data_IF_572240986958
#
_entry.id   IF_572240986958
#
_cell.length_a   1.000
_cell.length_b   1.000
_cell.length_c   1.000
_cell.angle_alpha   90.00
_cell.angle_beta   90.00
_cell.angle_gamma   90.00
#
_symmetry.space_group_name_H-M   'P 1'
#
loop_
_entity.id
_entity.type
_entity.pdbx_description
1 polymer ?
#
# COMPACT_ATOMS: atom_id res chain seq x y z
N UNK A 1 -6.00 47.33 36.11
CA UNK A 1 -4.88 47.82 36.86
C UNK A 1 -3.68 46.64 36.29
N UNK A 2 -2.37 47.46 35.43
CA UNK A 2 -1.06 47.35 35.47
C UNK A 2 -0.64 46.04 35.70
N UNK A 3 0.25 45.19 34.81
CA UNK A 3 1.40 46.05 33.99
C UNK A 3 2.05 45.36 32.59
N UNK A 4 2.05 46.07 31.20
CA UNK A 4 3.22 45.56 30.56
C UNK A 4 4.79 45.26 31.19
N UNK A 5 5.89 44.07 30.62
CA UNK A 5 6.67 44.39 30.99
C UNK A 5 7.45 43.24 29.75
N UNK A 6 7.75 44.48 28.55
CA UNK A 6 8.33 44.28 27.56
C UNK A 6 9.89 44.13 27.66
N UNK A 7 10.51 42.84 27.57
CA UNK A 7 12.44 42.77 27.38
C UNK A 7 12.90 42.25 26.20
N UNK A 8 13.14 43.85 25.12
CA UNK A 8 13.80 43.55 24.13
C UNK A 8 15.47 43.48 25.04
N UNK A 9 15.88 42.83 24.43
CA UNK A 9 17.15 42.46 24.63
C UNK A 9 18.35 42.07 23.43
N UNK A 10 18.42 42.99 22.51
CA UNK A 10 19.70 42.78 21.02
C UNK A 10 20.69 42.35 21.78
N UNK A 11 21.83 42.37 21.10
CA UNK A 11 22.98 42.58 20.37
C UNK A 11 23.86 41.32 20.54
N UNK A 12 24.58 41.28 19.61
CA UNK A 12 26.11 41.73 18.58
C UNK A 12 27.52 40.90 19.60
N UNK A 13 28.13 40.25 18.51
CA UNK A 13 28.90 40.48 17.86
C UNK A 13 30.40 39.78 18.91
N UNK A 14 31.29 39.21 17.74
CA UNK A 14 32.23 39.30 16.91
C UNK A 14 32.97 38.12 16.62
N UNK A 15 33.41 37.83 14.90
CA UNK A 15 34.64 37.54 14.29
C UNK A 15 35.43 36.69 15.22
N UNK A 16 35.71 35.94 14.84
CA UNK A 16 36.95 34.62 14.29
C UNK A 16 37.11 34.30 13.89
N UNK A 17 38.30 35.08 12.52
CA UNK A 17 38.47 34.69 11.20
C UNK A 17 39.73 33.46 12.26
N UNK A 18 39.38 32.14 11.39
CA UNK A 18 41.11 30.98 11.49
C UNK A 18 40.82 30.23 10.63
N UNK A 19 41.14 30.24 9.27
CA UNK A 19 41.58 29.44 8.49
C UNK A 19 41.92 28.18 8.81
N UNK A 20 41.35 27.05 8.27
CA UNK A 20 41.50 25.86 8.33
C UNK A 20 40.76 25.11 7.34
N UNK A 21 42.02 24.80 6.43
CA UNK A 21 42.24 24.06 5.05
C UNK A 21 40.58 23.50 5.11
N UNK A 22 40.06 22.97 3.74
CA UNK A 22 39.30 22.58 3.29
C UNK A 22 40.00 21.28 2.75
N UNK A 23 39.54 20.03 3.66
CA UNK A 23 39.55 18.86 3.05
C UNK A 23 38.21 19.03 2.26
N UNK A 24 38.29 18.39 0.80
CA UNK A 24 37.24 18.50 0.42
C UNK A 24 36.49 16.64 0.59
N UNK A 25 36.15 16.74 1.63
CA UNK A 25 35.51 15.26 1.39
C UNK A 25 33.73 15.53 0.36
N UNK A 26 34.14 14.91 -0.73
CA UNK A 26 33.28 14.63 -1.15
C UNK A 26 31.82 13.85 -0.90
N UNK A 27 31.34 14.50 -0.17
CA UNK A 27 29.96 13.64 0.71
C UNK A 27 29.13 13.94 -0.50
N UNK A 28 29.24 12.91 -1.83
CA UNK A 28 28.25 12.61 -2.72
C UNK A 28 26.58 12.61 -2.15
N UNK A 29 26.16 13.32 -2.38
CA UNK A 29 24.65 13.52 -1.85
C UNK A 29 23.90 12.44 -2.07
N UNK A 30 23.04 11.71 -1.13
CA UNK A 30 22.25 10.40 -2.25
C UNK A 30 21.63 10.94 -2.81
N UNK A 31 21.98 10.32 -4.38
CA UNK A 31 20.77 10.54 -5.29
C UNK A 31 19.37 10.23 -4.99
N UNK A 32 18.47 11.45 -4.72
CA UNK A 32 17.25 11.28 -4.59
C UNK A 32 16.82 10.33 -5.62
N UNK A 33 16.28 9.81 -5.13
CA UNK A 33 15.82 8.80 -5.66
C UNK A 33 14.27 8.92 -6.66
N UNK A 34 14.05 9.71 -7.89
CA UNK A 34 12.98 10.16 -8.38
C UNK A 34 11.88 9.03 -8.82
N UNK A 35 11.20 8.28 -8.01
CA UNK A 35 10.26 7.59 -8.47
C UNK A 35 9.35 7.99 -9.57
N UNK A 36 9.54 7.68 -10.72
CA UNK A 36 9.26 8.51 -11.59
C UNK A 36 7.88 7.52 -12.54
N UNK A 37 8.14 6.13 -12.51
CA UNK A 37 7.38 5.06 -13.28
C UNK A 37 6.66 4.40 -12.26
N UNK A 38 5.51 4.93 -11.70
CA UNK A 38 4.34 3.78 -11.04
C UNK A 38 3.63 3.58 -12.10
N UNK A 39 3.65 1.99 -11.90
CA UNK A 39 2.36 1.43 -12.65
C UNK A 39 1.47 0.21 -11.86
N UNK A 40 0.16 0.96 -11.61
CA UNK A 40 -0.64 0.21 -11.14
C UNK A 40 -1.70 -0.74 -11.57
N UNK A 41 -2.26 -1.52 -11.34
CA UNK A 41 -3.05 -2.91 -11.62
C UNK A 41 -4.20 -3.18 -10.77
N UNK A 42 -5.68 -2.92 -11.12
CA UNK A 42 -6.98 -3.02 -9.88
C UNK A 42 -7.42 -4.14 -10.43
N UNK A 43 -8.24 -4.84 -9.62
CA UNK A 43 -9.48 -6.13 -9.88
C UNK A 43 -10.37 -5.18 -8.80
N UNK A 44 -11.82 -5.64 -9.48
CA UNK A 44 -12.91 -5.56 -8.28
C UNK A 44 -13.59 -6.99 -8.50
N UNK A 45 -13.86 -7.20 -6.93
CA UNK A 45 -14.73 -8.43 -6.75
C UNK A 45 -15.75 -8.25 -6.17
N UNK A 46 -16.68 -9.11 -6.38
CA UNK A 46 -18.16 -8.64 -5.55
C UNK A 46 -18.52 -9.49 -4.28
N UNK A 47 -18.55 -9.44 -3.07
CA UNK A 47 -18.88 -10.51 -1.93
C UNK A 47 -20.44 -10.16 -1.42
N UNK A 48 -20.77 -11.51 -1.74
CA UNK A 48 -22.31 -11.36 -1.32
C UNK A 48 -22.51 -11.83 0.00
N UNK A 49 -23.30 -11.52 0.27
CA UNK A 49 -23.86 -12.11 1.83
C UNK A 49 -24.05 -13.62 2.17
N UNK A 50 -24.29 -14.28 0.94
CA UNK A 50 -23.89 -15.66 1.06
C UNK A 50 -22.82 -16.04 1.50
N UNK A 51 -21.35 -15.75 0.74
CA UNK A 51 -20.34 -15.90 1.05
C UNK A 51 -19.81 -15.78 2.48
N UNK A 52 -20.19 -14.87 2.77
CA UNK A 52 -19.79 -14.04 4.25
C UNK A 52 -20.31 -15.20 5.59
N UNK A 53 -21.89 -15.33 5.15
CA UNK A 53 -22.36 -16.51 5.74
C UNK A 53 -21.77 -17.88 5.62
N UNK A 54 -21.45 -17.98 4.33
CA UNK A 54 -20.93 -19.72 4.14
C UNK A 54 -19.57 -19.48 4.24
N UNK A 55 -18.42 -19.04 4.94
CA UNK A 55 -16.95 -19.00 4.78
C UNK A 55 -16.01 -20.30 4.75
N UNK A 56 -17.10 -21.14 5.38
CA UNK A 56 -15.98 -22.85 5.54
C UNK A 56 -16.60 -23.97 4.77
N UNK A 57 -18.03 -23.07 4.08
CA UNK A 57 -18.61 -24.15 2.50
C UNK A 57 -17.67 -24.93 2.05
N UNK A 58 -17.59 -25.68 1.93
CA UNK A 58 -17.22 -26.44 0.58
C UNK A 58 -17.82 -26.44 -0.45
N UNK A 59 -17.67 -27.17 -1.34
CA UNK A 59 -18.29 -27.68 -2.59
C UNK A 59 -19.83 -27.38 -2.65
N UNK A 60 -20.48 -26.06 -3.44
CA UNK A 60 -21.80 -25.59 -3.10
C UNK A 60 -22.44 -26.50 -4.00
N UNK A 61 -23.75 -26.89 -3.32
CA UNK A 61 -24.59 -27.79 -3.85
C UNK A 61 -25.20 -26.38 -5.24
N UNK A 62 -25.81 -27.27 -5.89
CA UNK A 62 -26.72 -26.04 -7.21
C UNK A 62 -27.64 -25.40 -6.53
N UNK A 63 -28.49 -25.96 -5.30
CA UNK A 63 -29.68 -25.09 -4.79
C UNK A 63 -28.66 -24.29 -4.05
N UNK A 64 -27.48 -23.65 -3.64
CA UNK A 64 -27.13 -23.05 -3.35
C UNK A 64 -26.08 -22.23 -4.07
N UNK A 65 -25.94 -22.33 -5.38
CA UNK A 65 -25.42 -21.45 -6.16
C UNK A 65 -26.32 -20.63 -6.41
N UNK A 66 -27.82 -21.25 -6.31
CA UNK A 66 -29.09 -20.28 -7.16
C UNK A 66 -29.11 -19.15 -5.57
N UNK A 67 -28.83 -19.98 -4.23
CA UNK A 67 -29.41 -18.96 -3.53
C UNK A 67 -27.95 -17.93 -3.03
N UNK A 68 -26.90 -18.01 -3.52
CA UNK A 68 -25.85 -17.38 -3.97
C UNK A 68 -25.93 -16.44 -5.30
N UNK A 69 -26.60 -16.21 -6.08
CA UNK A 69 -26.67 -15.85 -7.26
C UNK A 69 -28.15 -14.55 -6.96
N UNK A 70 -28.86 -14.84 -6.17
CA UNK A 70 -29.75 -14.16 -5.67
C UNK A 70 -29.58 -13.50 -4.40
N UNK A 71 -28.26 -13.53 -3.76
CA UNK A 71 -27.90 -12.75 -2.89
C UNK A 71 -27.38 -11.52 -2.87
N UNK A 72 -27.35 -10.53 -1.96
CA UNK A 72 -27.67 -9.54 -2.11
C UNK A 72 -25.82 -9.35 -1.97
N UNK A 73 -25.34 -7.85 -3.03
CA UNK A 73 -23.79 -7.92 -2.88
C UNK A 73 -23.86 -6.87 -1.25
N UNK A 74 -23.23 -7.76 -0.43
CA UNK A 74 -22.58 -6.36 0.26
C UNK A 74 -21.05 -6.00 0.92
N UNK A 75 -19.84 -6.39 -0.03
CA UNK A 75 -19.16 -5.78 0.15
C UNK A 75 -18.35 -5.62 -1.62
N UNK A 76 -17.80 -4.57 -2.03
CA UNK A 76 -16.63 -4.33 -3.62
C UNK A 76 -15.93 -4.36 -2.39
N UNK A 77 -14.73 -5.98 -2.53
CA UNK A 77 -13.34 -5.35 -2.55
C UNK A 77 -12.69 -5.00 -3.99
N UNK A 78 -11.76 -4.23 -3.94
CA UNK A 78 -10.84 -3.84 -4.70
C UNK A 78 -9.75 -4.25 -4.29
N UNK A 79 -8.95 -5.01 -4.99
CA UNK A 79 -7.48 -5.34 -5.23
C UNK A 79 -6.60 -4.42 -5.62
N UNK A 80 -5.94 -3.32 -5.65
CA UNK A 80 -4.80 -2.71 -6.18
C UNK A 80 -3.10 -3.32 -5.62
N UNK A 81 -3.12 -3.50 -6.96
CA UNK A 81 -0.84 -4.00 -7.23
C UNK A 81 -0.42 -3.06 -7.72
N UNK A 82 0.50 -2.21 -6.96
CA UNK A 82 0.98 -0.87 -7.33
C UNK A 82 2.76 -1.23 -7.24
N UNK A 83 3.44 -0.74 -8.15
CA UNK A 83 4.48 -0.69 -8.52
C UNK A 83 5.54 -0.07 -8.69
N UNK A 84 6.56 0.78 -8.45
CA UNK A 84 7.28 1.68 -8.15
C UNK A 84 8.61 1.10 -8.84
N UNK A 85 9.10 1.52 -10.09
CA UNK A 85 10.14 1.85 -10.82
C UNK A 85 10.80 2.88 -11.24
N UNK A 86 12.45 2.08 -11.66
CA UNK A 86 13.20 3.30 -11.95
C UNK A 86 13.05 4.48 -13.14
N UNK A 87 13.52 5.74 -13.17
CA UNK A 87 12.84 6.21 -14.39
C UNK A 87 12.38 4.97 -15.71
N UNK A 88 13.50 4.97 -15.84
CA UNK A 88 13.85 3.68 -17.18
C UNK A 88 13.38 2.76 -17.14
N UNK A 89 12.23 2.21 -15.89
CA UNK A 89 11.83 0.94 -15.75
C UNK A 89 12.22 -0.34 -15.94
N UNK A 90 13.67 -0.46 -15.64
CA UNK A 90 14.86 -1.05 -15.42
C UNK A 90 14.76 -2.09 -14.27
N UNK A 91 14.34 -1.39 -13.16
CA UNK A 91 14.29 -1.96 -11.44
C UNK A 91 13.29 -1.62 -10.64
N UNK A 92 12.94 -2.62 -10.14
CA UNK A 92 11.46 -2.48 -9.41
C UNK A 92 12.19 -1.92 -8.02
N UNK A 93 11.33 -0.67 -7.25
CA UNK A 93 12.04 -0.08 -6.25
C UNK A 93 11.38 -0.60 -4.91
N UNK A 94 9.94 -0.72 -5.45
CA UNK A 94 8.87 -0.69 -4.44
C UNK A 94 7.42 -1.59 -4.96
N UNK A 95 7.15 -2.73 -3.61
CA UNK A 95 5.37 -3.43 -4.19
C UNK A 95 4.54 -3.33 -3.36
N UNK A 96 3.55 -2.90 -3.42
CA UNK A 96 2.19 -2.22 -2.91
C UNK A 96 0.95 -3.18 -2.84
N UNK A 97 0.72 -3.93 -2.19
CA UNK A 97 -0.40 -4.61 -2.39
C UNK A 97 -1.91 -3.75 -1.35
N UNK A 98 -2.89 -3.41 -1.53
CA UNK A 98 -4.07 -3.09 -1.22
C UNK A 98 -5.31 -3.47 -1.59
N UNK A 99 -6.08 -3.89 -0.26
CA UNK A 99 -7.24 -4.49 -0.42
C UNK A 99 -7.70 -3.66 0.09
N UNK A 100 -9.36 -3.14 -0.62
CA UNK A 100 -10.16 -1.96 -0.03
C UNK A 100 -11.86 -2.69 -0.05
N UNK A 101 -11.85 -3.27 0.92
CA UNK A 101 -13.47 -3.30 1.51
C UNK A 101 -14.34 -2.52 1.32
N UNK A 102 -15.28 -2.06 0.51
CA UNK A 102 -15.76 -1.01 0.70
C UNK A 102 -17.10 -1.82 1.06
N UNK A 103 -18.37 -1.42 2.06
CA UNK A 103 -19.44 -1.79 2.22
C UNK A 103 -20.74 -1.38 1.89
N UNK A 104 -21.18 -1.90 0.92
CA UNK A 104 -22.17 -1.36 0.13
C UNK A 104 -23.47 -0.82 0.50
N UNK A 105 -24.17 -1.64 1.71
CA UNK A 105 -24.86 -1.53 2.76
C UNK A 105 -24.70 -0.84 3.98
N UNK A 106 -26.24 0.01 4.51
CA UNK A 106 -25.77 0.79 5.47
C UNK A 106 -25.70 -0.27 6.67
N UNK A 107 -25.52 0.32 8.12
CA UNK A 107 -25.79 -0.08 9.22
C UNK A 107 -24.55 -1.20 9.86
N UNK A 108 -23.57 -1.08 9.18
CA UNK A 108 -22.04 -1.73 9.71
C UNK A 108 -21.32 -0.52 10.37
N UNK A 109 -20.68 -1.05 11.23
CA UNK A 109 -19.67 -0.90 12.60
C UNK A 109 -18.33 -1.41 12.12
N UNK A 110 -18.11 0.34 11.16
CA UNK A 110 -16.41 -0.05 11.00
C UNK A 110 -14.98 -0.18 12.01
N UNK A 111 -15.61 0.00 12.91
CA UNK A 111 -14.47 -0.54 13.74
C UNK A 111 -14.69 -1.72 14.64
N UNK A 112 -16.04 -2.52 14.70
CA UNK A 112 -16.19 -3.78 14.39
C UNK A 112 -15.96 -4.66 13.63
N UNK A 113 -15.95 -4.43 12.39
CA UNK A 113 -15.89 -4.96 11.41
C UNK A 113 -14.10 -5.20 11.06
N UNK A 114 -13.15 -4.10 11.21
CA UNK A 114 -12.03 -3.98 11.11
C UNK A 114 -11.29 -4.73 11.67
N UNK A 115 -12.03 -5.34 13.77
CA UNK A 115 -11.36 -6.13 14.55
C UNK A 115 -11.62 -7.90 13.84
N UNK A 116 -12.27 -8.19 12.83
CA UNK A 116 -12.48 -9.24 11.89
C UNK A 116 -11.45 -9.54 10.57
N UNK A 117 -10.44 -8.48 10.47
CA UNK A 117 -9.66 -8.73 9.91
C UNK A 117 -8.03 -8.46 10.33
N UNK A 118 -6.99 -9.31 9.44
CA UNK A 118 -6.19 -9.50 9.75
C UNK A 118 -5.17 -9.61 8.89
N UNK A 119 -3.92 -8.77 9.18
CA UNK A 119 -2.79 -9.59 8.30
C UNK A 119 -2.12 -10.36 8.20
N UNK A 120 -2.59 -11.81 9.20
CA UNK A 120 -1.75 -12.94 8.86
C UNK A 120 -0.54 -12.84 9.06
N UNK A 121 0.41 -13.93 8.94
CA UNK A 121 1.72 -14.07 8.46
C UNK A 121 2.11 -13.25 7.41
N UNK A 122 1.81 -12.14 7.40
CA UNK A 122 2.42 -11.59 5.84
C UNK A 122 4.05 -11.43 5.67
N UNK A 123 4.30 -11.57 6.70
CA UNK A 123 6.30 -11.60 6.58
C UNK A 123 6.50 -12.89 5.78
N UNK A 124 6.11 -13.94 6.12
CA UNK A 124 6.27 -15.32 5.65
C UNK A 124 6.05 -15.33 3.86
N UNK A 125 5.31 -14.18 3.36
CA UNK A 125 4.60 -14.06 2.14
C UNK A 125 5.36 -12.67 1.36
N UNK A 126 6.23 -12.38 2.17
CA UNK A 126 7.45 -11.64 1.82
C UNK A 126 7.29 -9.94 1.82
N UNK A 127 6.13 -9.73 2.80
CA UNK A 127 5.59 -8.55 3.07
C UNK A 127 6.41 -8.01 4.36
N UNK A 128 6.85 -6.47 4.29
CA UNK A 128 7.65 -5.89 5.22
C UNK A 128 6.58 -5.23 6.61
N UNK A 129 5.57 -4.78 6.36
CA UNK A 129 4.47 -4.09 6.81
C UNK A 129 3.10 -4.76 6.19
N UNK A 130 2.23 -4.66 7.01
CA UNK A 130 0.90 -4.51 6.61
C UNK A 130 0.46 -3.87 7.85
N UNK A 131 -1.26 -3.15 7.34
CA UNK A 131 -1.68 -1.88 8.20
C UNK A 131 -3.05 -2.11 7.54
N UNK A 132 -3.88 -2.54 8.90
CA UNK A 132 -5.35 -1.99 8.47
C UNK A 132 -6.11 -0.80 9.05
N UNK A 133 -6.18 0.13 8.23
CA UNK A 133 -7.26 1.35 8.16
C UNK A 133 -8.85 1.33 8.31
N UNK A 134 -9.68 2.22 8.29
CA UNK A 134 -10.82 2.56 8.30
C UNK A 134 -11.04 4.16 7.19
N UNK A 135 -11.87 4.17 6.26
CA UNK A 135 -12.14 5.25 5.92
C UNK A 135 -13.75 5.04 5.60
N UNK A 136 -14.18 6.03 5.93
CA UNK A 136 -15.43 6.01 5.44
C UNK A 136 -16.38 4.94 5.89
N UNK A 137 -17.13 4.15 4.67
CA UNK A 137 -17.69 2.85 4.59
C UNK A 137 -16.17 1.34 4.23
N UNK A 138 -15.36 2.10 4.32
CA UNK A 138 -14.55 0.94 4.08
C UNK A 138 -13.38 0.28 5.15
N UNK A 139 -13.19 -1.14 4.78
CA UNK A 139 -11.68 -1.03 5.63
C UNK A 139 -10.69 -1.00 4.44
N UNK A 140 -9.22 -1.05 4.46
CA UNK A 140 -8.14 -0.71 4.15
C UNK A 140 -7.31 -1.32 4.57
N UNK A 141 -6.74 -2.52 3.72
CA UNK A 141 -5.20 -3.39 4.21
C UNK A 141 -4.41 -3.17 3.41
N UNK A 142 -3.06 -2.48 3.87
CA UNK A 142 -2.06 -2.47 3.21
C UNK A 142 -0.93 -3.09 3.26
N UNK A 143 -0.48 -3.85 2.05
CA UNK A 143 0.93 -3.98 2.79
C UNK A 143 1.59 -4.29 1.69
N UNK A 144 2.80 -3.67 2.41
CA UNK A 144 4.50 -3.39 1.76
C UNK A 144 5.27 -4.55 1.45
N UNK A 145 5.52 -4.95 0.38
CA UNK A 145 6.51 -5.83 0.09
C UNK A 145 8.13 -5.43 0.45
N UNK A 146 8.80 -6.50 0.79
CA UNK A 146 10.38 -6.30 1.42
C UNK A 146 11.09 -7.25 0.01
N UNK A 147 11.44 -6.26 -0.82
CA UNK A 147 11.85 -5.87 -1.94
C UNK A 147 13.02 -7.09 -1.92
N UNK A 148 14.04 -7.02 -1.06
CA UNK A 148 14.88 -7.39 -0.13
C UNK A 148 14.79 -8.98 -0.03
N UNK A 149 13.77 -9.00 0.79
CA UNK A 149 13.44 -10.39 1.21
C UNK A 149 14.53 -11.83 0.88
N UNK A 150 14.63 -12.86 1.13
CA UNK A 150 15.01 -14.15 0.65
C UNK A 150 13.74 -14.39 -0.04
N UNK A 151 12.77 -14.36 0.45
CA UNK A 151 11.54 -14.83 -0.78
C UNK A 151 11.58 -13.84 -1.94
N UNK A 152 11.79 -12.34 -2.11
CA UNK A 152 11.17 -11.63 -3.23
C UNK A 152 12.63 -11.43 -4.07
N UNK A 153 13.87 -11.83 -3.64
CA UNK A 153 14.64 -11.43 -4.07
C UNK A 153 14.95 -11.47 -5.89
N UNK A 154 15.08 -12.79 -5.50
CA UNK A 154 15.28 -13.83 -6.89
C UNK A 154 14.64 -13.40 -8.24
N UNK A 155 12.68 -12.96 -8.01
CA UNK A 155 11.58 -13.00 -7.90
C UNK A 155 12.07 -11.04 -9.10
N UNK A 156 12.49 -10.31 -7.62
CA UNK A 156 12.10 -8.78 -8.09
C UNK A 156 13.43 -8.30 -9.28
N UNK A 157 14.88 -9.28 -8.76
CA UNK A 157 15.45 -8.96 -10.06
C UNK A 157 14.93 -9.25 -11.31
N UNK A 158 14.11 -9.70 -11.46
CA UNK A 158 14.09 -9.94 -12.95
C UNK A 158 12.74 -9.38 -13.35
N UNK A 159 12.25 -8.67 -12.49
CA UNK A 159 10.98 -7.64 -12.46
C UNK A 159 11.27 -6.61 -13.14
N UNK A 160 10.91 -6.06 -14.59
CA UNK A 160 11.16 -4.90 -15.22
C UNK A 160 9.21 -4.30 -15.39
N UNK A 161 9.09 -3.07 -16.17
CA UNK A 161 8.45 -2.55 -16.15
C UNK A 161 7.37 -2.93 -17.45
N UNK A 162 8.35 -3.43 -18.20
CA UNK A 162 8.01 -4.30 -18.91
C UNK A 162 7.29 -5.55 -19.29
N UNK A 163 8.19 -5.92 -18.55
CA UNK A 163 7.87 -7.58 -17.85
C UNK A 163 6.54 -7.75 -17.23
N UNK A 164 6.05 -6.87 -16.30
CA UNK A 164 5.13 -6.68 -15.84
C UNK A 164 3.98 -6.49 -16.57
N UNK A 165 3.94 -4.93 -17.16
CA UNK A 165 2.74 -5.20 -18.40
C UNK A 165 2.19 -5.91 -18.99
N UNK A 166 3.29 -6.87 -19.53
CA UNK A 166 3.23 -8.09 -20.60
C UNK A 166 2.59 -9.25 -19.59
N UNK A 167 2.82 -9.42 -18.55
CA UNK A 167 2.24 -10.15 -17.90
C UNK A 167 0.51 -10.02 -17.49
N UNK A 168 0.41 -8.84 -16.99
CA UNK A 168 -0.90 -8.15 -16.12
C UNK A 168 -1.78 -7.91 -17.77
N UNK A 169 -1.48 -7.59 -19.27
CA UNK A 169 -1.74 -7.65 -20.65
C UNK A 169 -2.37 -9.34 -21.07
N UNK A 170 -1.56 -10.62 -20.92
CA UNK A 170 -2.18 -11.98 -20.87
C UNK A 170 -3.50 -12.39 -19.95
N UNK A 171 -3.61 -11.52 -18.57
CA UNK A 171 -4.54 -11.60 -17.93
C UNK A 171 -6.06 -10.75 -18.06
N UNK A 172 -7.50 -11.35 -18.15
CA UNK A 172 -8.29 -10.46 -17.94
C UNK A 172 -8.54 -9.91 -16.71
N UNK A 173 -8.52 -10.89 -15.67
CA UNK A 173 -8.66 -10.19 -14.23
C UNK A 173 -8.50 -8.72 -13.62
N UNK A 174 -7.49 -7.73 -14.31
CA UNK A 174 -7.06 -6.60 -13.54
C UNK A 174 -7.21 -5.52 -15.07
N UNK A 175 -7.46 -4.73 -14.57
CA UNK A 175 -7.44 -3.14 -15.42
C UNK A 175 -6.40 -2.46 -14.66
N UNK A 176 -5.41 -2.09 -15.80
CA UNK A 176 -3.67 -1.51 -15.12
C UNK A 176 -3.95 -0.40 -16.27
N UNK A 177 -3.08 0.88 -15.47
CA UNK A 177 -2.53 2.22 -15.86
C UNK A 177 -1.70 2.51 -16.13
#
# INVERSE_FOLDING_TARGET
MKKVLIFLGAVLLLAGCESKKETNENITKPEEISYTNKFECSRVEKIKKFDLDNKNAGRLTQEQMKERENSPVVINEKISKIYDFTKDGSKLLGFYEIHTYEYVLDGYNMDKEKSSYSCGEYEEYGFKSCEITTANNSIIMTKVADINSDYNKDMVSKMTLESIKSDYAKGNMYTCN
#
